data_IF_378124798483
#
_entry.id   IF_378124798483
#
_cell.length_a   1.000
_cell.length_b   1.000
_cell.length_c   1.000
_cell.angle_alpha   90.00
_cell.angle_beta   90.00
_cell.angle_gamma   90.00
#
_symmetry.space_group_name_H-M   'P 1'
#
loop_
_entity.id
_entity.type
_entity.pdbx_description
1 polymer ?
#
# COMPACT_ATOMS: atom_id res chain seq x y z
N UNK A 1 -12.50 -5.63 -31.03
CA UNK A 1 -12.03 -4.75 -31.11
C UNK A 1 -12.77 -4.28 -29.51
N UNK A 2 -12.15 -4.03 -28.66
CA UNK A 2 -12.67 -3.89 -26.90
C UNK A 2 -13.25 -2.64 -26.86
N UNK A 3 -13.93 -2.48 -26.20
CA UNK A 3 -15.41 -1.55 -25.85
C UNK A 3 -15.03 -0.05 -25.11
N UNK A 4 -13.40 -0.33 -25.58
CA UNK A 4 -12.92 0.98 -24.49
C UNK A 4 -12.62 0.73 -22.76
N UNK A 5 -13.40 -0.42 -22.74
CA UNK A 5 -13.67 -0.87 -21.23
C UNK A 5 -11.87 -1.51 -20.71
N UNK A 6 -11.29 -0.85 -19.60
CA UNK A 6 -10.00 -1.36 -19.04
C UNK A 6 -10.05 -2.79 -18.03
N UNK A 7 -9.91 -4.00 -18.36
CA UNK A 7 -10.37 -5.09 -17.60
C UNK A 7 -8.85 -5.25 -16.54
N UNK A 8 -9.77 -5.10 -15.04
CA UNK A 8 -8.40 -5.09 -14.28
C UNK A 8 -8.53 -6.24 -13.20
N UNK A 9 -7.44 -6.99 -13.02
CA UNK A 9 -6.88 -7.95 -11.70
C UNK A 9 -6.36 -7.23 -10.42
N UNK A 10 -6.76 -7.73 -9.75
CA UNK A 10 -6.21 -7.43 -8.29
C UNK A 10 -5.74 -8.37 -7.65
N UNK A 11 -4.43 -8.80 -7.41
CA UNK A 11 -3.98 -9.95 -6.60
C UNK A 11 -2.68 -9.53 -5.40
N UNK A 12 -3.25 -10.04 -3.70
CA UNK A 12 -2.86 -9.64 -2.85
C UNK A 12 -2.20 -10.54 -2.32
N UNK A 13 -1.04 -10.62 -1.53
CA UNK A 13 -0.25 -11.51 -0.93
C UNK A 13 -0.43 -11.07 0.15
N UNK A 14 -1.45 -11.72 1.15
CA UNK A 14 -1.32 -10.67 2.10
C UNK A 14 -0.28 -11.02 3.32
N UNK A 15 0.29 -12.00 3.43
CA UNK A 15 1.34 -12.29 4.45
C UNK A 15 2.29 -11.68 3.93
N UNK A 16 2.95 -11.27 2.61
CA UNK A 16 3.65 -10.44 2.22
C UNK A 16 3.97 -9.43 2.80
N UNK A 17 2.77 -8.32 2.54
CA UNK A 17 2.25 -7.47 3.03
C UNK A 17 2.09 -6.98 4.45
N UNK A 18 1.67 -7.89 5.24
CA UNK A 18 1.66 -8.00 6.86
C UNK A 18 3.23 -7.41 6.95
N UNK A 19 3.71 -8.84 6.57
CA UNK A 19 5.00 -8.71 7.22
C UNK A 19 6.30 -7.65 7.27
N UNK A 20 5.54 -7.16 5.80
CA UNK A 20 6.91 -6.18 5.49
C UNK A 20 6.13 -4.11 5.59
N UNK A 21 4.97 -4.45 5.82
CA UNK A 21 4.65 -3.71 7.05
C UNK A 21 3.51 -2.49 6.64
N UNK A 22 2.28 -3.11 5.73
CA UNK A 22 1.46 -3.14 4.76
C UNK A 22 0.16 -3.49 6.26
N UNK A 23 0.27 -3.99 7.10
CA UNK A 23 -1.08 -4.88 8.03
C UNK A 23 -2.03 -4.03 8.32
N UNK A 24 -1.93 -2.78 8.11
CA UNK A 24 -3.20 -1.79 8.38
C UNK A 24 -3.59 -1.59 6.68
N UNK A 25 -3.26 -2.05 5.71
CA UNK A 25 -4.22 -1.96 4.35
C UNK A 25 -5.06 -1.71 4.58
N UNK A 26 -5.92 -0.84 3.71
CA UNK A 26 -7.03 -0.40 3.50
C UNK A 26 -8.24 -1.11 2.22
N UNK A 27 -8.24 -2.25 2.16
CA UNK A 27 -8.76 -2.86 0.77
C UNK A 27 -10.20 -2.18 -0.20
N UNK A 28 -10.62 -1.31 0.89
CA UNK A 28 -11.73 -0.53 -0.26
C UNK A 28 -11.06 0.57 -0.43
N UNK A 29 -9.61 1.21 -0.21
CA UNK A 29 -8.68 2.06 -0.88
C UNK A 29 -7.87 1.74 -1.79
N UNK A 30 -7.24 0.60 -1.57
CA UNK A 30 -7.50 -0.47 -2.71
C UNK A 30 -7.88 -0.69 -3.59
N UNK A 31 -8.69 -1.12 -3.45
CA UNK A 31 -9.88 -1.33 -4.46
C UNK A 31 -9.87 0.30 -5.14
N UNK A 32 -9.95 1.54 -4.96
CA UNK A 32 -10.48 2.74 -5.82
C UNK A 32 -9.03 2.89 -6.26
N UNK A 33 -7.67 2.55 -5.63
CA UNK A 33 -6.59 3.07 -6.19
C UNK A 33 -6.20 1.90 -7.73
N UNK A 34 -6.92 0.51 -7.55
CA UNK A 34 -6.59 -0.10 -8.43
C UNK A 34 -7.52 0.09 -9.77
N UNK A 35 -9.04 0.63 -9.72
CA UNK A 35 -10.21 1.58 -10.55
C UNK A 35 -9.95 2.69 -10.54
N UNK A 36 -9.21 3.75 -10.47
CA UNK A 36 -8.17 4.93 -10.56
C UNK A 36 -8.04 5.37 -11.81
N UNK A 37 -8.12 4.61 -12.98
CA UNK A 37 -8.40 4.73 -14.36
C UNK A 37 -10.07 4.62 -15.08
N UNK A 38 -9.97 5.90 -16.23
CA UNK A 38 -11.38 5.96 -16.70
C UNK A 38 -12.05 4.94 -17.14
N UNK A 39 -12.81 4.55 -17.12
CA UNK A 39 -13.41 3.21 -18.14
C UNK A 39 -12.68 1.65 -17.42
N UNK A 40 -11.91 1.94 -15.90
CA UNK A 40 -11.81 0.76 -15.43
C UNK A 40 -12.81 -0.09 -14.93
N UNK A 41 -12.93 -1.64 -15.52
CA UNK A 41 -14.06 -2.53 -14.73
C UNK A 41 -12.65 -3.47 -13.59
N UNK A 42 -13.09 -3.93 -12.73
CA UNK A 42 -12.69 -4.79 -11.80
C UNK A 42 -13.02 -5.95 -12.22
N UNK A 43 -12.44 -6.69 -12.74
CA UNK A 43 -13.11 -8.11 -13.02
C UNK A 43 -12.33 -9.31 -11.82
N UNK A 44 -11.30 -9.18 -10.81
CA UNK A 44 -10.79 -9.89 -10.48
C UNK A 44 -10.12 -8.99 -8.86
N UNK A 45 -10.34 -9.45 -7.80
CA UNK A 45 -10.12 -8.98 -6.49
C UNK A 45 -9.94 -10.17 -5.64
N UNK A 46 -8.82 -10.45 -6.12
CA UNK A 46 -8.07 -11.99 -5.07
C UNK A 46 -7.21 -11.27 -3.95
N UNK A 47 -7.35 -12.31 -3.14
CA UNK A 47 -6.59 -11.64 -1.59
C UNK A 47 -5.75 -13.25 -1.14
N UNK A 48 -4.97 -13.86 -1.03
CA UNK A 48 -4.15 -14.75 0.04
C UNK A 48 -3.83 -14.95 1.13
N UNK A 49 -4.58 -14.65 1.69
CA UNK A 49 -4.92 -15.19 3.45
C UNK A 49 -4.15 -16.53 3.93
N UNK A 50 -3.06 -16.01 4.79
CA UNK A 50 -2.76 -17.35 5.69
C UNK A 50 -3.57 -17.64 6.75
N UNK A 51 -4.07 -18.64 7.05
CA UNK A 51 -5.01 -19.17 8.17
C UNK A 51 -4.84 -20.42 8.81
N UNK A 52 -4.45 -19.97 10.23
CA UNK A 52 -3.90 -21.34 11.18
C UNK A 52 -5.01 -22.45 11.33
N UNK A 53 -5.14 -23.21 10.61
CA UNK A 53 -6.13 -24.30 11.10
C UNK A 53 -6.12 -24.55 12.51
N UNK A 54 -5.21 -25.05 13.08
CA UNK A 54 -5.39 -25.63 14.65
C UNK A 54 -5.70 -24.32 15.12
N UNK A 55 -5.37 -23.09 15.27
CA UNK A 55 -5.71 -22.29 15.95
C UNK A 55 -6.92 -21.53 15.70
N UNK A 56 -7.71 -21.61 14.62
CA UNK A 56 -8.77 -22.18 13.71
C UNK A 56 -9.98 -22.90 15.09
N UNK A 57 -9.73 -23.94 15.81
CA UNK A 57 -10.19 -25.10 16.57
C UNK A 57 -9.72 -24.83 17.87
N UNK A 58 -8.70 -24.38 18.66
CA UNK A 58 -8.41 -24.16 19.51
C UNK A 58 -8.65 -23.03 20.65
N UNK A 59 -8.56 -21.57 19.53
CA UNK A 59 -8.68 -20.51 20.02
C UNK A 59 -9.97 -19.82 19.49
N UNK A 60 -10.82 -19.58 20.37
CA UNK A 60 -12.27 -18.75 19.92
C UNK A 60 -12.81 -17.32 19.32
N UNK A 61 -11.36 -16.96 19.95
CA UNK A 61 -11.15 -15.15 20.31
C UNK A 61 -10.43 -14.93 18.41
N UNK A 62 -9.29 -15.42 18.45
CA UNK A 62 -8.31 -15.93 16.88
C UNK A 62 -9.71 -16.06 15.64
N UNK A 63 -10.15 -17.34 16.25
CA UNK A 63 -11.69 -17.54 14.81
C UNK A 63 -12.71 -16.29 14.63
N UNK A 64 -13.11 -16.24 15.74
CA UNK A 64 -14.33 -15.00 15.93
C UNK A 64 -13.34 -13.46 14.76
N UNK A 65 -12.24 -13.29 15.35
CA UNK A 65 -12.01 -12.12 14.56
C UNK A 65 -11.55 -12.12 13.29
N UNK A 66 -10.65 -13.37 12.74
CA UNK A 66 -10.33 -13.64 11.40
C UNK A 66 -11.67 -13.63 10.72
N UNK A 67 -12.60 -14.54 11.01
CA UNK A 67 -14.14 -14.76 10.26
C UNK A 67 -14.69 -13.32 10.29
N UNK A 68 -14.77 -12.34 10.73
CA UNK A 68 -15.03 -10.94 11.06
C UNK A 68 -14.52 -10.07 9.93
N UNK A 69 -12.90 -9.98 10.35
CA UNK A 69 -12.30 -9.66 9.17
C UNK A 69 -12.14 -9.75 8.06
N UNK A 70 -12.46 -11.11 7.39
CA UNK A 70 -12.47 -11.68 6.19
C UNK A 70 -13.84 -11.41 6.03
N UNK A 71 -14.99 -11.74 6.79
CA UNK A 71 -16.14 -11.04 6.05
C UNK A 71 -16.44 -9.77 5.73
N UNK A 72 -15.91 -8.89 6.41
CA UNK A 72 -15.73 -7.27 6.05
C UNK A 72 -14.89 -7.19 4.40
N UNK A 73 -13.97 -8.03 4.50
CA UNK A 73 -13.05 -8.16 3.00
C UNK A 73 -14.28 -8.81 1.87
N UNK A 74 -14.81 -9.39 2.28
CA UNK A 74 -15.81 -10.17 1.22
C UNK A 74 -17.10 -8.97 0.62
N UNK A 75 -17.23 -8.05 1.84
CA UNK A 75 -18.35 -7.07 1.79
C UNK A 75 -17.77 -6.34 0.67
N UNK A 76 -16.57 -5.74 0.79
CA UNK A 76 -16.12 -5.31 -0.47
C UNK A 76 -15.63 -5.12 -1.57
N UNK A 77 -15.94 -6.56 -1.99
CA UNK A 77 -16.07 -7.18 -3.23
C UNK A 77 -14.77 -8.47 -3.37
N UNK A 78 -13.95 -8.53 -2.43
CA UNK A 78 -12.78 -9.89 -2.62
C UNK A 78 -12.82 -10.90 -2.13
N UNK A 79 -12.35 -11.69 -2.99
CA UNK A 79 -12.77 -13.46 -2.95
C UNK A 79 -11.37 -13.31 -2.41
N UNK A 80 -11.37 -14.08 -0.50
CA UNK A 80 -10.43 -14.66 -0.14
C UNK A 80 -9.80 -15.81 -0.61
N UNK A 81 -8.44 -16.67 -0.97
CA UNK A 81 -8.15 -18.01 -0.74
C UNK A 81 -7.28 -17.81 -0.07
N UNK A 82 -7.93 -18.79 1.41
CA UNK A 82 -7.27 -18.93 2.75
C UNK A 82 -5.84 -19.85 2.05
N UNK A 83 -5.32 -19.88 2.76
CA UNK A 83 -4.01 -20.71 2.40
C UNK A 83 -3.96 -21.20 4.20
N UNK A 84 -4.07 -22.62 4.37
CA UNK A 84 -3.64 -23.29 5.38
C UNK A 84 -1.91 -22.83 6.06
N UNK A 85 -2.26 -22.89 6.74
CA UNK A 85 -0.59 -22.42 7.41
C UNK A 85 -0.38 -24.01 8.17
N UNK A 86 0.98 -24.25 7.55
CA UNK A 86 1.77 -25.51 7.66
C UNK A 86 3.04 -25.12 8.83
N UNK A 87 2.65 -26.24 9.32
CA UNK A 87 3.87 -26.03 10.93
C UNK A 87 4.56 -26.92 10.67
N UNK A 88 5.79 -26.55 10.57
CA UNK A 88 6.95 -27.75 10.69
C UNK A 88 7.82 -27.54 11.79
N UNK A 89 8.34 -28.71 12.47
CA UNK A 89 9.46 -28.21 13.29
C UNK A 89 10.85 -28.84 12.92
N UNK A 90 12.17 -28.08 13.18
CA UNK A 90 13.48 -27.45 12.51
C UNK A 90 14.23 -28.98 13.73
N UNK A 91 15.13 -29.22 13.10
CA UNK A 91 16.32 -30.32 13.58
C UNK A 91 16.71 -29.42 14.99
N UNK A 92 16.23 -28.45 15.43
CA UNK A 92 16.73 -27.84 16.25
C UNK A 92 15.58 -27.73 17.57
N UNK A 93 14.04 -28.19 17.52
CA UNK A 93 13.07 -28.38 17.59
C UNK A 93 12.12 -27.05 17.90
N UNK A 94 12.31 -26.32 16.92
CA UNK A 94 11.67 -24.65 16.98
C UNK A 94 10.82 -25.61 15.49
N UNK A 95 9.05 -24.72 16.27
CA UNK A 95 8.33 -24.72 15.37
C UNK A 95 8.30 -23.67 14.36
N UNK A 96 8.10 -23.51 13.57
CA UNK A 96 8.33 -23.27 11.95
C UNK A 96 7.31 -23.35 11.05
N UNK A 97 6.35 -22.16 10.96
CA UNK A 97 5.34 -21.80 10.26
C UNK A 97 5.94 -21.55 8.33
N UNK A 98 5.00 -22.48 7.62
CA UNK A 98 5.33 -21.78 5.73
C UNK A 98 4.38 -21.83 5.65
N UNK A 99 3.69 -21.14 5.33
CA UNK A 99 2.30 -20.38 4.06
C UNK A 99 2.67 -20.05 3.25
N UNK A 100 4.10 -20.17 2.12
CA UNK A 100 3.75 -19.81 0.79
C UNK A 100 2.46 -19.85 0.02
N UNK A 101 2.23 -18.14 -0.59
CA UNK A 101 0.72 -18.44 -1.47
C UNK A 101 1.20 -18.34 -2.21
N UNK A 102 2.64 -17.88 -2.52
CA UNK A 102 3.22 -17.20 -4.00
C UNK A 102 2.63 -18.52 -5.52
N UNK A 103 3.00 -19.58 -5.39
CA UNK A 103 2.76 -21.08 -6.30
C UNK A 103 1.16 -20.62 -6.32
N UNK A 104 0.05 -20.54 -5.48
CA UNK A 104 -0.83 -19.94 -5.90
C UNK A 104 -1.85 -19.54 -6.94
N UNK A 105 -0.79 -18.17 -6.27
CA UNK A 105 -0.92 -16.68 -6.48
C UNK A 105 -0.61 -16.54 -8.24
N UNK A 106 0.64 -16.88 -8.27
CA UNK A 106 1.23 -17.18 -9.76
C UNK A 106 0.35 -18.08 -10.79
N UNK A 107 0.01 -19.28 -10.32
CA UNK A 107 -1.00 -20.04 -10.85
C UNK A 107 -2.26 -19.05 -11.17
N UNK A 108 -2.68 -19.06 -10.66
CA UNK A 108 -4.21 -18.02 -10.49
C UNK A 108 -4.48 -17.07 -11.45
N UNK A 109 -3.12 -16.33 -11.16
CA UNK A 109 -2.59 -14.98 -12.00
C UNK A 109 -2.01 -15.14 -13.70
N UNK A 110 -1.69 -16.10 -14.03
CA UNK A 110 -1.53 -16.70 -15.34
C UNK A 110 -2.39 -17.32 -15.65
N UNK A 111 -3.01 -18.10 -15.22
CA UNK A 111 -4.72 -18.17 -16.01
C UNK A 111 -5.58 -17.42 -15.72
N UNK A 112 -6.21 -16.59 -14.96
CA UNK A 112 -6.97 -15.17 -14.74
C UNK A 112 -6.39 -13.88 -15.90
N UNK A 113 -5.84 -14.02 -16.35
CA UNK A 113 -4.73 -12.94 -17.28
C UNK A 113 -5.09 -12.80 -18.50
N UNK A 114 -5.86 -13.96 -19.38
CA UNK A 114 -6.60 -14.16 -20.25
C UNK A 114 -7.58 -13.09 -20.92
N UNK A 115 -8.13 -12.73 -19.76
CA UNK A 115 -9.07 -11.25 -20.22
C UNK A 115 -8.95 -10.39 -18.98
N UNK A 116 -7.40 -10.28 -19.07
CA UNK A 116 -6.84 -8.60 -18.00
C UNK A 116 -5.91 -7.90 -18.72
N UNK A 117 -6.45 -7.00 -19.29
CA UNK A 117 -5.95 -6.00 -19.91
C UNK A 117 -4.77 -5.19 -18.91
N UNK A 118 -4.89 -5.01 -17.42
CA UNK A 118 -4.15 -4.49 -16.58
C UNK A 118 -4.14 -5.68 -14.94
N UNK A 119 -2.99 -5.97 -14.43
CA UNK A 119 -2.80 -7.01 -13.09
C UNK A 119 -2.07 -5.70 -12.35
N UNK A 120 -2.74 -5.40 -10.86
CA UNK A 120 -1.66 -5.21 -9.88
C UNK A 120 -1.97 -6.05 -8.90
N UNK A 121 -0.45 -6.54 -8.98
CA UNK A 121 0.40 -7.30 -7.88
C UNK A 121 0.44 -6.60 -6.91
N UNK A 122 -0.02 -6.99 -5.76
CA UNK A 122 0.36 -6.51 -4.31
C UNK A 122 1.32 -7.32 -3.45
N UNK A 123 2.83 -7.30 -3.79
CA UNK A 123 3.36 -7.88 -3.15
C UNK A 123 5.00 -7.58 -3.98
N UNK A 124 5.79 -7.38 -3.01
CA UNK A 124 7.15 -7.11 -2.72
C UNK A 124 7.86 -8.15 -3.11
N UNK A 125 7.97 -9.89 -3.41
CA UNK A 125 8.92 -10.49 -3.57
C UNK A 125 9.18 -11.05 -4.51
N UNK A 126 10.53 -11.04 -4.77
CA UNK A 126 11.40 -11.44 -6.45
C UNK A 126 10.87 -12.79 -6.97
N UNK A 127 10.09 -12.98 -6.39
CA UNK A 127 10.20 -14.97 -6.84
C UNK A 127 9.04 -14.44 -8.11
N UNK A 128 8.32 -13.25 -8.07
CA UNK A 128 7.36 -13.02 -8.91
C UNK A 128 7.96 -12.21 -10.27
N UNK A 129 9.45 -11.82 -10.16
CA UNK A 129 9.49 -11.78 -11.39
C UNK A 129 9.70 -12.17 -12.61
N UNK A 130 9.38 -13.66 -12.85
CA UNK A 130 9.19 -14.06 -13.80
C UNK A 130 8.05 -14.22 -14.23
N UNK A 131 6.82 -14.28 -13.37
CA UNK A 131 5.28 -14.10 -13.64
C UNK A 131 4.96 -13.12 -14.28
N UNK A 132 5.37 -11.72 -13.87
CA UNK A 132 5.42 -10.26 -14.21
C UNK A 132 6.13 -10.51 -15.87
N UNK A 133 6.96 -10.53 -16.17
CA UNK A 133 7.69 -10.96 -17.54
C UNK A 133 6.64 -11.85 -18.66
N UNK A 134 5.95 -12.82 -17.69
CA UNK A 134 5.44 -13.66 -18.52
C UNK A 134 3.76 -13.44 -18.80
N UNK A 135 3.37 -12.19 -18.05
CA UNK A 135 2.26 -11.48 -17.96
C UNK A 135 2.31 -10.71 -18.95
N UNK A 136 3.14 -9.99 -18.71
CA UNK A 136 3.63 -8.41 -20.13
C UNK A 136 4.03 -9.48 -21.60
N UNK A 137 4.58 -10.65 -21.72
CA UNK A 137 4.25 -11.13 -22.73
C UNK A 137 2.89 -11.53 -23.13
N UNK A 138 2.16 -11.98 -22.69
CA UNK A 138 1.00 -12.40 -22.66
C UNK A 138 -0.06 -11.10 -23.19
N UNK A 139 0.67 -9.62 -23.12
CA UNK A 139 -0.17 -8.51 -23.47
C UNK A 139 -0.53 -7.83 -22.68
N UNK A 140 -0.61 -8.00 -21.35
CA UNK A 140 -1.11 -7.18 -20.02
C UNK A 140 -0.20 -5.83 -19.66
N UNK A 141 -0.56 -5.26 -19.01
CA UNK A 141 -0.35 -4.30 -18.13
C UNK A 141 0.20 -4.34 -16.74
N UNK A 142 1.64 -4.78 -16.15
CA UNK A 142 2.06 -5.20 -14.85
C UNK A 142 2.09 -4.11 -14.36
N UNK A 143 1.92 -3.87 -12.96
CA UNK A 143 1.98 -2.79 -11.85
C UNK A 143 1.96 -4.02 -10.78
N UNK A 144 2.91 -3.18 -10.04
CA UNK A 144 3.37 -3.73 -8.49
C UNK A 144 3.08 -2.84 -7.59
N UNK A 145 2.13 -2.80 -6.38
CA UNK A 145 2.24 -1.95 -5.49
C UNK A 145 3.10 -2.73 -3.89
N UNK A 146 3.96 -2.41 -3.23
CA UNK A 146 4.61 -2.86 -1.88
C UNK A 146 5.27 -2.40 -0.84
N UNK A 147 5.31 -2.61 0.13
CA UNK A 147 5.55 -1.73 0.92
C UNK A 147 7.41 -1.65 1.42
N UNK A 148 8.09 -2.52 2.26
CA UNK A 148 9.42 -2.57 2.41
C UNK A 148 9.84 -3.84 2.25
N UNK A 149 11.36 -4.63 1.99
CA UNK A 149 11.72 -5.50 1.54
C UNK A 149 11.18 -5.84 0.33
N UNK A 150 11.14 -4.68 -0.19
CA UNK A 150 10.64 -5.18 -2.22
C UNK A 150 12.10 -5.23 -3.12
N UNK A 151 12.03 -6.52 -3.73
CA UNK A 151 12.73 -6.72 -4.35
C UNK A 151 13.26 -5.44 -6.08
N UNK A 152 14.50 -5.30 -6.03
CA UNK A 152 14.66 -4.07 -7.10
C UNK A 152 15.12 -4.40 -8.25
N UNK A 153 14.75 -5.97 -8.36
CA UNK A 153 14.60 -6.70 -9.65
C UNK A 153 13.19 -6.52 -10.28
N UNK A 154 12.26 -7.21 -9.63
CA UNK A 154 10.78 -6.51 -9.69
C UNK A 154 10.59 -5.18 -9.98
N UNK A 155 10.48 -4.25 -9.26
CA UNK A 155 10.10 -3.21 -9.07
C UNK A 155 11.09 -2.39 -10.45
N UNK A 156 11.87 -2.95 -10.98
CA UNK A 156 12.64 -2.60 -12.53
C UNK A 156 11.93 -3.02 -13.49
N UNK A 157 11.33 -4.11 -13.56
CA UNK A 157 10.73 -5.62 -14.20
C UNK A 157 9.32 -5.10 -14.29
N UNK A 158 8.15 -4.39 -13.48
CA UNK A 158 7.08 -4.37 -13.83
C UNK A 158 6.76 -2.83 -14.59
N UNK A 159 5.75 -2.34 -15.15
CA UNK A 159 5.76 -1.54 -15.76
C UNK A 159 5.12 -0.04 -15.38
N UNK A 160 4.92 -0.27 -13.99
CA UNK A 160 4.80 0.65 -13.02
C UNK A 160 4.72 -0.35 -11.37
N UNK A 161 6.03 0.76 -10.83
CA UNK A 161 5.91 0.45 -9.59
C UNK A 161 5.22 1.36 -8.13
N UNK A 162 4.30 0.98 -7.14
CA UNK A 162 3.91 2.09 -6.64
C UNK A 162 3.88 1.85 -4.93
N UNK A 163 5.29 2.42 -4.32
CA UNK A 163 4.67 2.29 -2.52
C UNK A 163 3.69 2.50 -1.83
N UNK A 164 2.89 1.36 -1.09
CA UNK A 164 1.93 1.56 -0.44
C UNK A 164 1.82 3.13 0.41
N UNK A 165 2.93 2.93 0.87
CA UNK A 165 2.88 4.27 2.22
C UNK A 165 2.69 5.56 1.43
N UNK A 166 2.56 5.82 -0.03
CA UNK A 166 2.09 6.69 -0.66
C UNK A 166 0.98 7.00 -1.44
N UNK A 167 0.32 5.95 -1.51
CA UNK A 167 -0.98 5.76 -1.75
C UNK A 167 -1.96 6.72 -0.87
N UNK A 168 -3.01 7.72 -1.12
CA UNK A 168 -3.51 8.43 0.22
C UNK A 168 -4.60 7.35 0.31
N UNK A 169 -4.63 7.02 2.42
CA UNK A 169 -5.29 6.82 2.74
C UNK A 169 -5.35 5.20 2.63
N UNK A 170 -4.52 4.63 1.90
CA UNK A 170 -4.02 2.84 1.62
C UNK A 170 -3.86 2.43 2.92
N UNK A 171 -2.87 3.23 4.01
CA UNK A 171 -2.51 2.71 5.35
C UNK A 171 -2.97 4.03 6.52
N UNK A 172 -3.53 4.28 7.45
CA UNK A 172 -3.95 5.08 8.26
C UNK A 172 -2.71 5.54 8.62
N UNK A 173 -2.61 7.19 8.81
CA UNK A 173 -1.72 8.01 9.59
C UNK A 173 -1.94 8.42 10.75
N UNK A 174 -0.88 9.05 11.36
CA UNK A 174 -0.79 9.45 12.64
C UNK A 174 -2.20 10.61 13.36
N UNK A 175 -2.81 11.28 12.13
CA UNK A 175 -3.30 12.36 12.01
C UNK A 175 -4.87 12.50 12.51
N UNK A 176 -5.38 13.49 12.70
CA UNK A 176 -6.53 13.67 12.42
C UNK A 176 -7.59 13.04 11.73
N UNK A 177 -8.11 11.57 11.95
CA UNK A 177 -8.78 10.81 10.68
C UNK A 177 -9.75 11.46 9.84
N UNK A 178 -10.27 12.50 10.83
CA UNK A 178 -11.76 13.92 10.08
C UNK A 178 -11.15 14.94 8.91
N UNK A 179 -9.99 15.29 8.97
CA UNK A 179 -9.60 15.83 7.86
C UNK A 179 -9.12 14.99 6.87
N UNK A 180 -9.58 14.89 5.77
CA UNK A 180 -9.64 14.11 4.30
C UNK A 180 -7.71 14.48 3.89
N UNK A 181 -7.26 13.69 3.46
CA UNK A 181 -6.02 13.67 2.90
C UNK A 181 -5.57 14.44 1.83
N UNK A 182 -5.17 15.45 1.88
CA UNK A 182 -4.52 16.46 1.32
C UNK A 182 -4.76 17.66 1.46
N UNK A 183 -6.31 17.80 2.36
CA UNK A 183 -6.61 19.29 3.04
C UNK A 183 -5.40 19.53 4.12
N UNK A 184 -5.69 20.79 3.94
CA UNK A 184 -5.02 21.79 5.76
C UNK A 184 -4.96 20.83 6.90
N UNK A 185 -3.97 20.70 7.47
CA UNK A 185 -4.21 20.21 8.37
C UNK A 185 -4.28 18.63 8.50
N UNK A 186 -4.50 18.17 7.61
CA UNK A 186 -3.68 16.34 7.53
C UNK A 186 -2.51 16.71 7.84
N UNK A 187 -2.51 14.83 7.96
CA UNK A 187 -1.24 14.16 8.46
C UNK A 187 -0.99 13.44 7.06
N UNK A 188 0.09 13.34 6.07
CA UNK A 188 0.13 12.92 4.75
C UNK A 188 1.17 12.36 4.77
N UNK A 189 1.63 11.96 4.18
CA UNK A 189 3.04 11.05 3.22
C UNK A 189 3.59 11.31 2.15
N UNK A 190 4.89 11.59 1.80
CA UNK A 190 5.53 12.23 0.27
C UNK A 190 7.20 11.73 0.61
N UNK A 191 7.94 11.94 -0.60
CA UNK A 191 9.36 11.86 -0.83
C UNK A 191 9.89 13.28 -0.70
N UNK A 192 11.15 13.90 -0.22
CA UNK A 192 11.72 14.68 -0.72
C UNK A 192 12.41 14.52 -2.17
N UNK A 193 12.46 15.48 -2.66
CA UNK A 193 12.54 15.86 -4.08
C UNK A 193 13.45 16.45 -4.34
N UNK A 194 13.60 17.36 -3.49
CA UNK A 194 15.32 18.28 -3.57
C UNK A 194 15.29 18.92 -2.21
N UNK A 195 16.49 18.75 -2.26
CA UNK A 195 17.19 19.20 -0.38
C UNK A 195 18.93 19.98 -0.71
N UNK A 196 18.22 21.41 -0.26
CA UNK A 196 19.54 22.38 -0.03
C UNK A 196 20.12 22.29 1.31
N UNK A 197 21.12 21.81 1.36
CA UNK A 197 22.00 21.09 2.50
C UNK A 197 22.22 22.41 3.48
N UNK A 198 23.07 23.59 2.56
CA UNK A 198 23.66 24.80 3.04
C UNK A 198 22.75 25.29 3.66
N UNK A 199 21.34 25.63 2.90
CA UNK A 199 20.39 26.40 3.41
C UNK A 199 19.57 26.02 4.65
N UNK A 200 19.36 24.12 4.60
CA UNK A 200 19.06 23.78 5.76
C UNK A 200 17.35 23.35 5.21
N UNK A 201 17.23 23.25 3.64
CA UNK A 201 16.08 23.15 3.62
C UNK A 201 15.37 22.72 2.58
N UNK A 202 14.14 21.98 2.03
CA UNK A 202 14.02 21.20 0.83
C UNK A 202 12.65 21.12 0.79
N UNK A 203 12.11 20.34 -0.45
CA UNK A 203 10.71 20.07 -0.87
C UNK A 203 10.21 18.27 -0.63
N UNK A 204 8.80 18.23 -0.12
CA UNK A 204 8.38 16.88 -0.18
C UNK A 204 7.38 16.98 -1.20
N UNK A 205 7.65 15.99 -1.87
CA UNK A 205 5.96 15.66 -3.22
C UNK A 205 5.55 14.76 -2.53
N UNK A 206 4.15 15.10 -2.34
CA UNK A 206 3.17 14.29 -1.97
C UNK A 206 2.23 14.52 -3.07
N UNK A 207 1.03 13.13 -2.48
CA UNK A 207 -0.08 12.73 -4.03
C UNK A 207 -1.54 13.41 -2.70
N UNK A 208 -2.35 14.63 -3.56
CA UNK A 208 -2.88 14.79 -3.09
C UNK A 208 -4.62 14.49 -3.39
N UNK A 209 -4.38 13.14 -4.37
CA UNK A 209 -5.86 12.24 -3.89
C UNK A 209 -5.59 11.38 -5.06
N UNK A 210 -6.05 9.85 -4.94
CA UNK A 210 -5.85 9.02 -5.65
C UNK A 210 -6.29 9.24 -7.36
N UNK A 211 -5.61 9.18 -8.31
CA UNK A 211 -5.67 9.81 -9.84
C UNK A 211 -5.05 9.02 -10.72
N UNK A 212 -5.67 8.54 -12.10
CA UNK A 212 -5.17 7.81 -13.27
C UNK A 212 -4.32 8.49 -13.90
N UNK A 213 -3.77 9.76 -13.31
CA UNK A 213 -2.50 10.87 -13.94
C UNK A 213 -1.30 10.47 -13.16
N UNK A 214 -0.85 9.36 -12.71
CA UNK A 214 0.04 9.26 -11.46
C UNK A 214 1.70 9.84 -12.56
N UNK A 215 1.68 9.44 -13.55
CA UNK A 215 2.78 10.17 -14.55
C UNK A 215 3.11 11.28 -14.28
N UNK A 216 2.42 12.37 -14.26
CA UNK A 216 2.33 13.55 -14.76
C UNK A 216 2.82 13.70 -13.02
N UNK A 217 4.43 13.83 -13.16
CA UNK A 217 4.62 14.11 -11.70
C UNK A 217 5.36 15.75 -11.41
N UNK A 218 5.10 16.68 -12.36
CA UNK A 218 5.54 18.23 -12.18
C UNK A 218 4.40 18.59 -11.62
N UNK A 219 4.72 19.28 -10.54
CA UNK A 219 3.70 19.72 -8.91
C UNK A 219 3.07 21.13 -10.51
N UNK A 220 3.38 21.79 -11.50
CA UNK A 220 3.51 22.75 -11.91
C UNK A 220 2.29 22.62 -12.70
N UNK A 221 2.29 21.52 -13.46
CA UNK A 221 1.02 20.89 -14.47
C UNK A 221 -0.16 20.49 -13.94
N UNK A 222 -1.27 21.58 -14.51
CA UNK A 222 -2.92 21.26 -14.26
C UNK A 222 -2.83 20.04 -13.67
N UNK A 223 -3.15 18.87 -14.60
CA UNK A 223 -3.29 17.61 -15.08
C UNK A 223 -2.34 16.71 -13.65
N UNK A 224 -1.72 17.57 -12.88
CA UNK A 224 -0.45 16.71 -11.75
C UNK A 224 -1.45 15.98 -10.38
N UNK A 225 -1.88 15.03 -10.16
CA UNK A 225 -1.94 15.07 -8.87
C UNK A 225 -1.47 15.17 -7.51
N UNK A 226 0.21 15.60 -8.12
CA UNK A 226 0.83 15.63 -6.91
C UNK A 226 0.75 17.26 -6.75
N UNK A 227 1.37 17.33 -5.46
CA UNK A 227 1.56 18.91 -4.63
C UNK A 227 3.05 18.79 -4.29
N UNK A 228 3.77 19.64 -3.73
CA UNK A 228 4.81 20.32 -3.08
C UNK A 228 4.80 20.86 -1.50
N UNK A 229 4.96 20.63 -0.55
CA UNK A 229 5.39 21.20 1.06
C UNK A 229 7.10 21.58 1.07
N UNK A 230 7.17 22.47 1.25
CA UNK A 230 8.23 23.40 1.71
C UNK A 230 8.54 22.44 3.02
N UNK A 231 10.19 21.95 3.69
CA UNK A 231 10.50 21.75 4.80
C UNK A 231 11.57 22.46 4.86
N UNK A 232 11.76 22.82 6.18
CA UNK A 232 13.15 23.27 6.98
C UNK A 232 13.49 22.23 7.65
N UNK A 233 14.88 22.28 7.62
CA UNK A 233 15.88 21.20 8.83
C UNK A 233 15.35 20.79 10.09
N UNK A 234 15.08 22.09 10.62
CA UNK A 234 14.05 22.37 12.11
C UNK A 234 12.52 20.83 12.19
N UNK A 235 12.14 20.80 11.33
CA UNK A 235 10.96 20.00 10.88
C UNK A 235 11.26 18.67 10.90
N UNK A 236 12.66 18.02 10.37
CA UNK A 236 12.59 16.97 10.30
C UNK A 236 13.64 15.79 11.34
N UNK A 237 13.23 14.82 11.74
CA UNK A 237 13.83 14.16 12.34
C UNK A 237 15.38 14.27 12.83
N UNK A 238 15.32 14.33 13.66
CA UNK A 238 16.47 14.23 14.35
C UNK A 238 17.78 13.30 13.61
N UNK A 239 17.13 12.29 13.41
CA UNK A 239 17.97 10.89 13.34
C UNK A 239 17.97 10.52 12.07
N UNK A 240 17.70 11.24 11.09
CA UNK A 240 17.48 11.85 9.92
C UNK A 240 19.17 12.13 9.44
N UNK A 241 19.34 11.44 8.78
CA UNK A 241 20.78 12.05 8.12
C UNK A 241 20.51 12.89 6.69
N UNK A 242 20.83 14.02 6.52
CA UNK A 242 20.45 14.88 5.53
C UNK A 242 21.00 14.95 4.22
N UNK A 243 21.98 14.10 4.24
CA UNK A 243 22.93 13.67 3.44
C UNK A 243 22.68 12.60 2.60
N UNK A 244 21.31 12.15 3.08
CA UNK A 244 21.05 10.97 2.53
C UNK A 244 19.63 11.73 1.68
N UNK A 245 19.57 12.80 1.53
CA UNK A 245 18.26 13.54 0.74
C UNK A 245 18.58 14.18 -0.45
N UNK A 246 18.28 14.46 -1.86
CA UNK A 246 16.62 13.57 -1.69
C UNK A 246 16.70 12.34 -2.23
N UNK A 247 15.64 11.53 -1.44
CA UNK A 247 15.48 10.29 -1.92
C UNK A 247 13.73 10.06 -2.29
N UNK A 248 14.10 8.97 -3.01
CA UNK A 248 12.97 8.32 -3.10
C UNK A 248 12.47 6.97 -2.00
N UNK A 249 13.65 6.48 -1.48
CA UNK A 249 13.46 5.40 -0.58
C UNK A 249 13.06 6.01 0.69
N UNK A 250 13.31 6.93 1.25
CA UNK A 250 13.03 7.79 2.46
C UNK A 250 11.49 8.36 2.56
N UNK A 251 10.46 7.74 2.89
CA UNK A 251 8.81 8.14 2.99
C UNK A 251 8.71 8.78 4.44
N UNK A 252 8.39 10.29 4.02
CA UNK A 252 8.16 10.95 5.38
C UNK A 252 7.16 11.09 5.48
N UNK A 253 6.10 11.05 6.91
CA UNK A 253 4.80 10.93 7.27
C UNK A 253 4.72 13.11 8.01
N UNK A 254 4.11 13.70 7.64
CA UNK A 254 4.29 15.26 8.10
C UNK A 254 2.57 15.54 7.85
N UNK A 255 2.74 16.84 8.95
CA UNK A 255 1.49 17.88 8.62
C UNK A 255 1.54 18.48 7.56
N UNK A 256 0.28 18.91 7.02
CA UNK A 256 0.22 20.06 6.17
C UNK A 256 -0.10 21.26 6.68
N UNK A 257 0.48 22.30 6.59
CA UNK A 257 0.32 23.70 7.15
C UNK A 257 0.08 24.90 6.17
N UNK A 258 -0.36 25.87 6.09
CA UNK A 258 -0.34 27.16 4.79
C UNK A 258 1.06 27.26 4.76
N UNK A 259 1.25 27.64 3.52
CA UNK A 259 2.82 28.62 3.81
C UNK A 259 2.08 29.91 4.28
N UNK A 260 3.36 30.93 4.99
CA UNK A 260 3.24 31.91 4.99
C UNK A 260 3.57 33.32 4.41
N UNK A 261 4.86 32.63 3.47
CA UNK A 261 5.36 33.35 1.82
C UNK A 261 4.67 32.69 0.83
N UNK A 262 3.98 32.10 0.56
CA UNK A 262 3.40 31.91 -0.55
C UNK A 262 1.82 31.10 -0.46
N UNK A 263 0.98 32.25 -1.45
CA UNK A 263 -0.18 31.79 -1.43
C UNK A 263 -0.67 30.60 -1.72
N UNK A 264 -1.08 30.08 -1.33
CA UNK A 264 -1.48 28.24 -1.52
C UNK A 264 -0.59 27.67 -1.93
N UNK A 265 0.77 28.04 -1.34
CA UNK A 265 2.04 26.58 -0.98
C UNK A 265 1.78 25.97 0.31
N UNK A 266 2.49 25.16 0.34
CA UNK A 266 2.48 23.96 1.51
C UNK A 266 3.61 23.90 2.73
N UNK A 267 3.60 23.97 4.08
CA UNK A 267 4.54 23.82 4.33
C UNK A 267 4.41 21.97 5.55
N UNK A 268 5.68 21.17 5.46
CA UNK A 268 5.67 19.97 5.83
C UNK A 268 5.75 20.43 7.42
N UNK A 269 5.40 20.23 8.23
CA UNK A 269 6.02 20.17 9.97
C UNK A 269 5.48 19.05 10.74
N UNK A 270 6.66 18.56 11.60
CA UNK A 270 6.31 17.92 12.49
C UNK A 270 6.46 16.39 11.55
N UNK A 271 7.55 16.12 10.93
CA UNK A 271 8.07 15.41 9.80
C UNK A 271 8.44 14.05 10.74
N UNK A 272 8.47 12.87 10.55
CA UNK A 272 8.74 11.75 10.86
C UNK A 272 8.88 10.56 9.76
N UNK A 273 10.30 9.60 9.70
CA UNK A 273 10.36 8.44 8.83
C UNK A 273 9.54 7.70 9.18
N UNK A 274 8.40 7.26 8.17
CA UNK A 274 7.88 5.90 8.23
C UNK A 274 8.37 4.71 6.96
N UNK A 275 9.42 5.36 6.39
CA UNK A 275 10.12 3.91 5.48
C UNK A 275 11.58 4.27 5.31
N UNK A 276 12.59 3.64 5.59
CA UNK A 276 13.50 3.60 4.40
C UNK A 276 14.44 2.31 4.46
N UNK A 277 14.34 2.18 2.95
CA UNK A 277 15.15 1.24 2.60
C UNK A 277 16.72 1.55 2.87
N UNK A 278 17.35 0.57 3.53
CA UNK A 278 18.59 0.64 3.85
C UNK A 278 19.89 -0.28 2.80
N UNK A 279 19.23 -0.68 1.52
CA UNK A 279 19.89 -1.06 0.60
C UNK A 279 20.97 -2.57 0.67
N UNK A 280 19.99 -2.90 1.70
CA UNK A 280 21.02 -4.70 2.41
C UNK A 280 20.25 -5.46 1.65
N UNK A 281 20.94 -6.05 0.41
CA UNK A 281 20.13 -7.42 0.13
C UNK A 281 20.39 -8.35 1.68
N UNK A 282 19.67 -8.81 1.38
CA UNK A 282 19.57 -10.32 2.53
C UNK A 282 19.91 -10.13 4.06
N UNK A 283 19.25 -9.24 4.86
CA UNK A 283 19.96 -8.82 6.41
C UNK A 283 19.06 -8.21 6.83
N UNK A 284 17.88 -8.85 7.74
CA UNK A 284 16.83 -8.36 8.69
C UNK A 284 17.65 -7.58 9.50
N UNK A 285 17.05 -6.18 9.76
CA UNK A 285 16.87 -5.32 10.11
C UNK A 285 16.66 -5.26 11.44
N UNK A 286 17.64 -5.58 12.42
CA UNK A 286 17.12 -6.18 13.99
C UNK A 286 15.98 -4.67 14.55
N UNK A 287 15.41 -4.39 13.67
CA UNK A 287 14.06 -3.34 14.95
C UNK A 287 12.94 -4.39 14.91
N UNK A 288 12.95 -4.61 15.97
CA UNK A 288 11.73 -5.53 16.77
C UNK A 288 10.20 -4.82 16.42
N UNK A 289 9.64 -4.89 14.85
CA UNK A 289 8.88 -4.76 14.81
C UNK A 289 7.90 -5.80 13.78
N UNK A 290 8.48 -7.00 14.80
CA UNK A 290 7.62 -8.16 14.55
C UNK A 290 6.26 -8.00 14.82
N UNK A 291 4.79 -8.25 14.40
CA UNK A 291 3.70 -8.06 14.70
C UNK A 291 3.39 -8.97 16.05
N UNK A 292 3.18 -8.25 17.26
CA UNK A 292 2.35 -8.62 18.34
C UNK A 292 1.48 -9.45 18.18
N UNK A 293 0.90 -10.12 18.96
CA UNK A 293 -0.69 -10.57 19.62
C UNK A 293 -1.45 -9.60 19.05
N UNK A 294 -1.10 -8.52 20.14
CA UNK A 294 -1.74 -7.24 19.85
C UNK A 294 -2.02 -6.24 18.92
N UNK A 295 -0.99 -6.66 17.68
CA UNK A 295 -1.39 -5.61 16.87
C UNK A 295 -2.42 -6.59 15.28
N UNK A 296 -2.11 -8.21 16.24
CA UNK A 296 -3.51 -8.79 15.61
C UNK A 296 -4.88 -8.66 15.81
N UNK A 297 -4.63 -8.22 17.10
CA UNK A 297 -6.09 -7.97 17.98
C UNK A 297 -6.68 -6.33 17.69
N UNK A 298 -5.67 -5.79 17.47
CA UNK A 298 -5.88 -4.01 16.99
C UNK A 298 -6.38 -3.92 15.54
N UNK A 299 -5.47 -4.79 14.57
CA UNK A 299 -6.21 -4.58 13.23
C UNK A 299 -7.50 -5.75 12.99
N UNK A 300 -8.00 -6.30 13.56
CA UNK A 300 -9.22 -6.98 13.88
C UNK A 300 -10.30 -6.18 14.84
N UNK A 301 -9.75 -4.96 15.43
CA UNK A 301 -11.11 -3.95 15.86
C UNK A 301 -11.03 -2.23 15.05
N UNK A 302 -10.05 -2.00 14.71
CA UNK A 302 -9.89 -1.12 13.84
C UNK A 302 -11.08 -0.85 12.53
N UNK A 303 -11.61 -1.29 12.62
CA UNK A 303 -12.77 -1.04 11.38
C UNK A 303 -14.03 -0.04 11.87
N UNK A 304 -13.94 1.24 11.07
CA UNK A 304 -15.10 1.89 11.56
C UNK A 304 -16.32 1.65 11.08
N UNK A 305 -17.20 1.75 11.79
CA UNK A 305 -18.69 1.72 11.40
C UNK A 305 -18.76 2.27 9.89
N UNK A 306 -19.02 1.53 9.22
CA UNK A 306 -19.54 2.17 8.01
C UNK A 306 -20.96 3.50 7.95
N UNK A 307 -20.65 4.63 8.09
CA UNK A 307 -21.32 5.58 8.24
C UNK A 307 -22.47 5.42 6.62
N UNK A 308 -23.36 4.34 6.54
CA UNK A 308 -24.32 4.38 5.82
C UNK A 308 -25.16 6.23 5.63
N UNK A 309 -24.84 6.77 4.78
CA UNK A 309 -25.16 7.47 4.77
C UNK A 309 -26.39 7.08 3.99
N UNK A 310 -27.44 8.19 3.94
CA UNK A 310 -29.04 7.49 3.66
C UNK A 310 -29.13 8.07 2.02
N UNK A 311 -29.17 6.91 1.67
CA UNK A 311 -30.18 7.22 -0.20
C UNK A 311 -31.17 8.22 0.04
N UNK A 312 -31.38 9.69 0.13
CA UNK A 312 -32.07 10.21 -0.60
C UNK A 312 -32.87 9.38 -1.40
N UNK A 313 -34.14 9.05 -1.90
CA UNK A 313 -34.52 8.97 -3.35
C UNK A 313 -35.48 9.97 -3.15
N UNK A 314 -35.30 10.64 -4.30
CA UNK A 314 -36.04 11.40 -4.94
C UNK A 314 -36.86 10.32 -5.27
N UNK A 315 -38.05 10.58 -4.83
CA UNK A 315 -39.76 10.53 -5.69
C UNK A 315 -39.83 11.72 -6.30
N UNK A 316 -39.56 12.04 -7.55
CA UNK A 316 -40.15 12.63 -8.86
C UNK A 316 -41.71 12.58 -8.83
N UNK A 317 -42.51 13.69 -8.67
CA UNK A 317 -44.08 13.69 -8.61
C UNK A 317 -44.02 14.33 -9.80
#
# INVERSE_FOLDING_TARGET
MSNGELHIGVYVDAENVRYNGGYAMRYDVLRRFAAREDQARLLRLNTYMAVDGERMKSDREYREGIRSYQQAVRDLGWKIIEKPVRWFVDDEGNRVSKANADLDLAVDVMLQSERLDQLLLVTGDGDFLQVVRALQNKGCRVEVLAFRNVSRELQHEADAFYSGYLVPGLLPTRGDMRVPWGEMGSRIRGICIRWEADRGFGFIRFLTGISARLWVTDTRHEDSPYDSAFVHISDLPRELDTDDLPSRDIILEFDIEPSETEKGGFIARRCSVVNRYDGRNGGMSKLSDRPTAADEEEAAVEIPELDAAPLEVETSA
#
